data_IF_365978885844
#
_entry.id   IF_365978885844
#
_cell.length_a   1.000
_cell.length_b   1.000
_cell.length_c   1.000
_cell.angle_alpha   90.00
_cell.angle_beta   90.00
_cell.angle_gamma   90.00
#
_symmetry.space_group_name_H-M   'P 1'
#
loop_
_entity.id
_entity.type
_entity.pdbx_description
1 polymer ?
#
# COMPACT_ATOMS: atom_id res chain seq x y z
N UNK A 1 12.48 36.54 -31.09
CA UNK A 1 12.31 35.51 -30.42
C UNK A 1 12.90 35.69 -28.89
N UNK A 2 12.13 36.35 -28.59
CA UNK A 2 12.39 37.21 -27.16
C UNK A 2 13.04 35.72 -25.64
N UNK A 3 14.39 35.81 -25.60
CA UNK A 3 14.86 34.47 -24.98
C UNK A 3 14.30 35.64 -23.46
N UNK A 4 13.28 35.07 -22.89
CA UNK A 4 12.59 35.30 -21.85
C UNK A 4 14.04 34.83 -20.67
N UNK A 5 15.05 35.81 -20.38
CA UNK A 5 15.54 35.50 -18.90
C UNK A 5 14.69 34.99 -18.00
N UNK A 6 14.66 33.64 -17.85
CA UNK A 6 14.15 33.00 -16.45
C UNK A 6 15.16 33.27 -15.37
N UNK A 7 15.02 34.20 -14.25
CA UNK A 7 15.72 34.20 -13.28
C UNK A 7 16.10 32.90 -12.35
N UNK A 8 17.11 32.53 -12.61
CA UNK A 8 17.91 31.33 -11.96
C UNK A 8 17.10 30.56 -10.76
N UNK A 9 16.31 31.48 -9.51
CA UNK A 9 15.85 31.51 -8.31
C UNK A 9 14.29 31.00 -8.82
N UNK A 10 13.60 31.73 -9.99
CA UNK A 10 12.48 30.77 -10.57
C UNK A 10 12.45 29.21 -10.56
N UNK A 11 13.45 29.28 -11.61
CA UNK A 11 13.45 27.78 -11.54
C UNK A 11 13.93 26.60 -10.59
N UNK A 12 14.54 27.22 -9.67
CA UNK A 12 14.74 26.66 -8.25
C UNK A 12 13.59 26.41 -7.56
N UNK A 13 12.61 27.48 -7.26
CA UNK A 13 11.66 27.44 -6.55
C UNK A 13 10.53 26.18 -7.46
N UNK A 14 10.01 26.12 -8.31
CA UNK A 14 9.57 25.28 -9.63
C UNK A 14 10.23 23.64 -9.07
N UNK A 15 11.58 23.40 -9.29
CA UNK A 15 12.02 21.92 -9.17
C UNK A 15 11.51 21.77 -7.75
N UNK A 16 11.32 22.78 -6.77
CA UNK A 16 11.13 22.43 -5.16
C UNK A 16 9.81 22.42 -5.08
N UNK A 17 8.94 22.86 -5.95
CA UNK A 17 8.11 22.47 -6.05
C UNK A 17 7.37 21.13 -6.48
N UNK A 18 8.13 21.09 -7.39
CA UNK A 18 7.96 19.99 -8.15
C UNK A 18 8.02 18.50 -7.03
N UNK A 19 9.25 18.34 -6.48
CA UNK A 19 10.01 17.43 -5.44
C UNK A 19 8.78 17.21 -4.34
N UNK A 20 8.46 18.48 -3.85
CA UNK A 20 7.35 18.81 -2.60
C UNK A 20 5.85 18.00 -2.95
N UNK A 21 5.48 18.53 -3.66
CA UNK A 21 4.77 17.31 -5.17
C UNK A 21 4.30 15.93 -4.77
N UNK A 22 5.55 15.60 -5.39
CA UNK A 22 6.09 13.98 -5.52
C UNK A 22 6.45 13.31 -4.45
N UNK A 23 6.87 13.94 -3.33
CA UNK A 23 6.95 13.65 -1.67
C UNK A 23 5.27 13.29 -1.07
N UNK A 24 4.59 14.61 -1.76
CA UNK A 24 2.91 14.56 -0.84
C UNK A 24 2.06 13.03 -1.56
N UNK A 25 2.79 12.32 -2.60
CA UNK A 25 2.06 10.94 -3.43
C UNK A 25 2.96 9.91 -2.84
N UNK A 26 3.34 9.82 -2.08
CA UNK A 26 4.23 8.99 -1.03
C UNK A 26 3.08 8.58 -0.36
N UNK A 27 2.74 7.18 0.10
CA UNK A 27 2.08 6.66 0.88
C UNK A 27 0.75 7.00 0.40
N UNK A 28 0.04 6.33 -0.61
CA UNK A 28 -1.49 6.14 -0.36
C UNK A 28 -1.60 4.57 -0.78
N UNK A 29 -0.62 3.80 -0.78
CA UNK A 29 -0.80 2.54 -0.31
C UNK A 29 -1.03 2.03 1.20
N UNK A 30 -2.21 1.54 1.35
CA UNK A 30 -2.88 1.17 2.36
C UNK A 30 -3.64 1.19 3.37
N UNK A 31 -4.76 1.86 2.36
CA UNK A 31 -6.23 2.10 2.76
C UNK A 31 -7.26 1.66 1.40
N UNK A 32 -6.58 1.05 0.74
CA UNK A 32 -7.69 -0.03 -0.04
C UNK A 32 -8.14 -0.69 0.79
N UNK A 33 -9.61 -0.88 1.17
CA UNK A 33 -10.03 -1.87 2.00
C UNK A 33 -9.69 -3.40 1.19
N UNK A 34 -8.84 -3.67 2.28
CA UNK A 34 -7.83 -5.02 2.42
C UNK A 34 -9.01 -5.88 2.13
N UNK A 35 -9.34 -6.81 1.52
CA UNK A 35 -10.40 -7.46 1.30
C UNK A 35 -10.20 -8.66 2.70
N UNK A 36 -11.59 -8.92 3.16
CA UNK A 36 -11.21 -10.12 3.50
C UNK A 36 -10.75 -11.38 3.11
N UNK A 37 -10.42 -12.52 3.59
CA UNK A 37 -10.06 -14.00 2.79
C UNK A 37 -11.49 -14.53 2.50
N UNK A 38 -12.33 -14.10 3.37
CA UNK A 38 -13.54 -14.97 3.20
C UNK A 38 -14.86 -14.02 2.55
N UNK A 39 -14.34 -12.77 1.85
CA UNK A 39 -14.85 -12.19 0.49
C UNK A 39 -14.73 -12.92 -0.82
N UNK A 40 -13.44 -14.27 -0.83
CA UNK A 40 -12.97 -14.47 -2.22
C UNK A 40 -12.71 -15.94 -1.84
N UNK A 41 -12.74 -16.90 -0.68
CA UNK A 41 -12.38 -17.83 -0.15
C UNK A 41 -13.31 -18.36 0.68
N UNK A 42 -13.33 -20.03 0.97
CA UNK A 42 -14.14 -20.66 1.73
C UNK A 42 -13.43 -21.56 2.50
N UNK A 43 -12.88 -21.75 3.77
CA UNK A 43 -12.40 -23.10 4.50
C UNK A 43 -13.48 -24.33 4.15
N UNK A 44 -12.89 -24.95 3.73
CA UNK A 44 -13.39 -26.28 3.69
C UNK A 44 -13.46 -27.37 4.33
N UNK A 45 -12.09 -27.31 5.66
CA UNK A 45 -12.12 -27.89 6.47
C UNK A 45 -11.27 -27.69 7.55
N UNK A 46 -10.74 -28.56 8.84
CA UNK A 46 -10.13 -27.80 9.88
C UNK A 46 -9.96 -26.75 10.12
N UNK A 47 -11.33 -26.10 10.21
CA UNK A 47 -11.43 -24.64 10.94
C UNK A 47 -10.04 -23.98 12.20
N UNK A 48 -10.20 -25.22 12.79
CA UNK A 48 -9.72 -25.06 13.92
C UNK A 48 -7.74 -25.05 13.82
N UNK A 49 -7.62 -25.42 12.43
CA UNK A 49 -6.26 -25.16 12.34
C UNK A 49 -5.86 -23.79 11.35
N UNK A 50 -6.55 -23.23 11.14
CA UNK A 50 -6.47 -21.64 10.48
C UNK A 50 -6.75 -21.06 11.56
N UNK A 51 -5.40 -19.44 11.37
CA UNK A 51 -5.54 -18.80 12.32
C UNK A 51 -5.01 -17.44 11.75
N UNK A 52 -5.18 -15.96 12.35
CA UNK A 52 -4.80 -15.16 11.59
C UNK A 52 -3.88 -14.69 12.06
N UNK A 53 -3.14 -13.80 11.47
CA UNK A 53 -2.64 -12.61 12.13
C UNK A 53 -3.63 -11.50 12.73
N UNK A 54 -2.92 -10.28 13.58
CA UNK A 54 -3.18 -9.57 14.10
C UNK A 54 -4.46 -8.55 13.41
N UNK A 55 -3.91 -8.24 12.18
CA UNK A 55 -4.12 -7.11 11.69
C UNK A 55 -5.48 -8.35 10.15
N UNK A 56 -5.33 -9.30 10.57
CA UNK A 56 -6.57 -9.81 9.53
C UNK A 56 -6.41 -10.40 8.26
N UNK A 57 -4.82 -9.99 8.28
CA UNK A 57 -4.70 -9.76 6.46
C UNK A 57 -3.94 -11.00 6.09
N UNK A 58 -3.20 -12.33 6.90
CA UNK A 58 -2.01 -13.29 6.89
C UNK A 58 -3.11 -14.22 7.54
N UNK A 59 -3.09 -15.53 6.43
CA UNK A 59 -3.74 -16.27 7.04
C UNK A 59 -2.97 -17.67 7.19
N UNK A 60 -3.02 -18.66 8.33
CA UNK A 60 -2.04 -19.45 8.48
C UNK A 60 -2.81 -20.72 8.57
N UNK A 61 -2.10 -21.91 8.11
CA UNK A 61 -2.94 -22.80 8.19
C UNK A 61 -1.81 -23.96 8.69
N UNK A 62 -2.15 -24.91 9.91
CA UNK A 62 -1.52 -25.25 10.51
C UNK A 62 -1.10 -26.92 9.70
N UNK A 63 -0.84 -27.72 9.71
CA UNK A 63 -0.77 -29.60 9.74
C UNK A 63 -0.26 -30.02 10.72
N UNK A 64 -0.25 -30.74 11.64
CA UNK A 64 -0.34 -31.85 12.77
C UNK A 64 -1.21 -32.94 12.56
N UNK A 65 -0.99 -33.83 13.77
CA UNK A 65 -1.42 -35.45 13.28
C UNK A 65 -2.92 -35.26 13.74
N UNK A 66 -3.28 -34.55 14.52
CA UNK A 66 -4.80 -34.11 15.38
C UNK A 66 -5.30 -33.46 14.25
N UNK A 67 -6.61 -34.63 13.49
CA UNK A 67 -7.11 -33.53 12.46
C UNK A 67 -8.70 -34.24 12.68
#
# INVERSE_FOLDING_TARGET
MDARSYSSFSILLFIAAIIGFIATYHSAEAAMSKGSFEDNFSIMWSEDHFTTSTDGQIWYLSLDNDT
#
